data_IF_324629347804
#
_entry.id   IF_324629347804
#
_cell.length_a   1.000
_cell.length_b   1.000
_cell.length_c   1.000
_cell.angle_alpha   90.00
_cell.angle_beta   90.00
_cell.angle_gamma   90.00
#
_symmetry.space_group_name_H-M   'P 1'
#
loop_
_entity.id
_entity.type
_entity.pdbx_description
1 polymer ?
#
# COMPACT_ATOMS: atom_id res chain seq x y z
N UNK A 1 4.60 12.76 -14.90
CA UNK A 1 2.97 13.36 -15.47
C UNK A 1 2.24 13.67 -14.74
N UNK A 2 1.88 14.96 -13.89
CA UNK A 2 1.00 15.15 -13.24
C UNK A 2 -0.21 15.55 -13.56
N UNK A 3 -0.37 15.65 -15.26
CA UNK A 3 -1.67 16.13 -15.42
C UNK A 3 -2.56 15.25 -15.64
N UNK A 4 -2.31 13.93 -15.80
CA UNK A 4 -3.35 12.69 -15.95
C UNK A 4 -4.49 12.65 -14.37
N UNK A 5 -3.72 13.16 -13.31
CA UNK A 5 -3.75 13.45 -12.27
C UNK A 5 -5.60 14.19 -12.01
N UNK A 6 -5.75 15.15 -12.69
CA UNK A 6 -6.16 16.48 -12.87
C UNK A 6 -7.86 16.62 -13.57
N UNK A 7 -7.63 15.31 -14.47
CA UNK A 7 -8.78 15.37 -15.12
C UNK A 7 -9.93 14.77 -14.85
N UNK A 8 -11.21 15.73 -14.63
CA UNK A 8 -12.67 15.39 -14.27
C UNK A 8 -13.19 14.72 -13.87
N UNK A 9 -13.18 13.45 -14.46
CA UNK A 9 -13.60 12.47 -14.78
C UNK A 9 -13.32 10.87 -13.58
N UNK A 10 -13.45 11.13 -12.76
CA UNK A 10 -12.71 10.28 -11.49
C UNK A 10 -14.18 9.76 -10.71
N UNK A 11 -13.85 8.49 -11.12
CA UNK A 11 -14.74 7.30 -10.41
C UNK A 11 -14.70 7.10 -8.93
N UNK A 12 -15.31 7.69 -8.22
CA UNK A 12 -14.62 7.46 -7.02
C UNK A 12 -15.05 5.88 -6.35
N UNK A 13 -14.26 4.89 -5.53
CA UNK A 13 -15.35 4.47 -4.72
C UNK A 13 -16.54 4.87 -3.97
N UNK A 14 -17.39 3.84 -3.93
CA UNK A 14 -18.47 3.84 -2.92
C UNK A 14 -17.95 4.05 -1.48
N UNK A 15 -16.77 3.33 -1.42
CA UNK A 15 -16.34 3.66 0.54
C UNK A 15 -14.42 3.92 -0.13
N UNK A 16 -13.64 4.49 0.62
CA UNK A 16 -12.33 4.86 1.02
C UNK A 16 -11.64 3.57 1.25
N UNK A 17 -10.64 3.50 0.49
CA UNK A 17 -10.02 1.87 1.12
C UNK A 17 -9.16 2.75 1.88
N UNK A 18 -8.55 3.03 3.26
CA UNK A 18 -7.60 3.63 4.67
C UNK A 18 -6.47 2.69 4.45
N UNK A 19 -5.44 3.01 4.77
CA UNK A 19 -4.05 2.44 4.40
C UNK A 19 -3.28 2.49 5.87
N UNK A 20 -3.07 1.36 6.48
CA UNK A 20 -2.58 1.40 8.01
C UNK A 20 -1.04 0.98 8.10
N UNK A 21 -0.30 2.34 8.49
CA UNK A 21 1.02 1.58 9.22
C UNK A 21 1.08 0.45 10.54
N UNK A 22 1.39 -0.83 9.77
CA UNK A 22 1.60 -1.77 10.88
C UNK A 22 2.85 -1.78 11.25
N UNK A 23 3.57 -3.45 11.90
CA UNK A 23 4.45 -3.87 12.26
C UNK A 23 6.00 -2.97 11.21
N UNK A 24 7.09 -2.04 12.08
CA UNK A 24 8.18 -1.20 11.77
C UNK A 24 7.85 -0.56 10.81
N UNK A 25 6.54 -0.12 10.48
CA UNK A 25 5.90 1.63 9.86
C UNK A 25 5.95 2.56 10.54
N UNK A 26 6.61 3.48 10.25
CA UNK A 26 6.24 5.10 10.87
C UNK A 26 5.01 5.13 10.16
N UNK A 27 5.14 5.78 8.55
CA UNK A 27 3.87 6.09 7.89
C UNK A 27 3.79 5.63 6.51
N UNK A 28 2.45 5.39 5.73
CA UNK A 28 2.66 4.79 4.38
C UNK A 28 1.91 6.23 3.75
N UNK A 29 1.79 5.80 2.13
CA UNK A 29 1.77 7.15 1.09
C UNK A 29 1.53 6.24 0.06
N UNK A 30 0.06 6.26 -0.80
CA UNK A 30 -1.28 7.60 -0.09
C UNK A 30 -1.69 6.85 1.38
N UNK A 31 -2.18 7.55 1.97
CA UNK A 31 -3.07 7.12 3.04
C UNK A 31 -4.37 6.35 2.85
N UNK A 32 -5.22 6.69 1.59
CA UNK A 32 -6.38 6.43 1.09
C UNK A 32 -5.95 6.26 -0.40
N UNK A 33 -7.22 5.57 -0.77
CA UNK A 33 -7.72 5.30 -2.42
C UNK A 33 -8.98 5.41 -2.60
N UNK A 34 -9.12 6.70 -3.04
CA UNK A 34 -10.50 6.85 -3.22
C UNK A 34 -11.26 6.96 -4.31
N UNK A 35 -10.26 7.05 -5.34
CA UNK A 35 -11.00 6.76 -6.72
C UNK A 35 -10.07 6.16 -7.86
N UNK A 36 -10.90 5.27 -8.41
CA UNK A 36 -10.46 4.40 -9.65
C UNK A 36 -10.10 4.95 -10.61
N UNK A 37 -9.17 4.46 -11.04
CA UNK A 37 -8.26 5.29 -12.38
C UNK A 37 -8.64 3.99 -13.14
N UNK A 38 -9.30 4.41 -14.16
CA UNK A 38 -9.61 3.56 -15.72
C UNK A 38 -8.09 2.88 -16.08
N UNK A 39 -8.18 1.80 -16.45
CA UNK A 39 -7.11 1.32 -17.14
C UNK A 39 -5.26 1.02 -15.93
N UNK A 40 -5.87 1.55 -14.74
CA UNK A 40 -4.34 1.73 -13.78
C UNK A 40 -4.81 -0.03 -13.50
N UNK A 41 -3.34 -0.97 -13.09
CA UNK A 41 -3.65 -2.37 -12.49
C UNK A 41 -2.32 -2.11 -11.15
N UNK A 42 -1.91 -1.02 -11.12
CA UNK A 42 -1.55 -1.05 -9.61
C UNK A 42 -1.12 0.03 -9.48
N UNK A 43 -1.10 0.42 -7.72
CA UNK A 43 -1.09 1.43 -6.97
C UNK A 43 0.44 1.51 -6.16
N UNK A 44 1.19 2.23 -6.67
CA UNK A 44 2.77 2.36 -5.98
C UNK A 44 2.29 2.88 -4.38
N UNK A 45 3.02 2.12 -3.50
CA UNK A 45 2.88 2.55 -1.95
C UNK A 45 4.39 2.34 -1.81
N UNK A 46 4.47 3.78 -0.76
CA UNK A 46 5.53 4.03 -0.21
C UNK A 46 5.50 4.54 1.44
N UNK A 47 6.73 3.57 2.08
CA UNK A 47 6.50 3.47 3.32
C UNK A 47 7.94 3.80 3.80
N UNK A 48 8.19 4.58 4.83
CA UNK A 48 9.35 4.96 6.23
C UNK A 48 9.29 3.85 7.42
N UNK A 49 10.36 3.05 7.02
CA UNK A 49 10.51 2.48 8.36
C UNK A 49 10.89 2.72 9.38
N UNK A 50 10.65 2.18 10.87
CA UNK A 50 11.15 2.91 12.04
C UNK A 50 12.43 2.58 12.38
N UNK A 51 12.81 0.50 12.17
CA UNK A 51 14.31 0.49 12.12
C UNK A 51 14.71 -0.11 11.33
N UNK A 52 16.43 -0.37 11.00
CA UNK A 52 16.68 -1.18 9.90
C UNK A 52 16.62 -2.56 10.16
N UNK A 53 16.68 -3.64 9.21
CA UNK A 53 16.03 -4.37 9.53
C UNK A 53 16.61 -5.47 8.05
N UNK A 54 17.04 -6.99 8.51
CA UNK A 54 17.27 -7.75 7.05
C UNK A 54 16.22 -8.83 7.03
N UNK A 55 16.78 -9.53 5.27
CA UNK A 55 15.76 -10.65 5.08
C UNK A 55 14.06 -10.54 5.53
N UNK A 56 13.77 -9.10 4.74
CA UNK A 56 12.12 -8.64 5.39
C UNK A 56 11.22 -9.36 4.43
N UNK A 57 9.99 -9.55 4.93
CA UNK A 57 8.74 -9.72 3.89
C UNK A 57 7.74 -8.70 4.67
N UNK A 58 7.67 -7.97 3.47
CA UNK A 58 6.50 -6.72 3.69
C UNK A 58 5.13 -7.40 3.35
N UNK A 59 3.88 -7.29 4.50
CA UNK A 59 2.89 -8.02 4.02
C UNK A 59 1.92 -6.58 4.02
N UNK A 60 1.02 -7.02 2.60
CA UNK A 60 -0.42 -6.13 3.06
C UNK A 60 -1.25 -7.05 3.46
N UNK A 61 -2.30 -6.69 4.26
CA UNK A 61 -3.07 -7.31 5.16
C UNK A 61 -4.20 -6.68 4.94
N UNK A 62 -5.66 -7.90 4.69
CA UNK A 62 -7.10 -6.75 4.73
C UNK A 62 -7.59 -6.64 6.22
N UNK A 63 -8.92 -6.40 6.62
CA UNK A 63 -9.49 -6.24 7.48
C UNK A 63 -9.88 -7.48 8.09
N UNK A 64 -9.42 -8.34 7.73
CA UNK A 64 -10.02 -10.20 8.26
C UNK A 64 -8.66 -10.33 8.42
N UNK A 65 -7.21 -9.80 8.62
CA UNK A 65 -5.80 -10.64 8.73
C UNK A 65 -5.55 -11.26 7.66
N UNK A 66 -6.22 -11.50 6.78
CA UNK A 66 -6.08 -12.30 5.51
C UNK A 66 -4.46 -11.53 4.51
N UNK A 67 -3.28 -12.29 4.15
CA UNK A 67 -2.60 -11.48 3.56
C UNK A 67 -3.18 -11.64 2.37
N UNK A 68 -2.87 -10.61 1.73
CA UNK A 68 -3.35 -10.00 -0.12
C UNK A 68 -2.21 -10.49 -0.75
N UNK A 69 -0.58 -9.55 -0.67
CA UNK A 69 0.22 -10.13 -0.99
C UNK A 69 1.29 -9.99 -0.14
N UNK A 70 2.24 -10.47 -0.46
CA UNK A 70 3.88 -10.17 0.39
C UNK A 70 4.95 -9.64 -0.55
N UNK A 71 6.06 -8.92 -0.46
CA UNK A 71 7.14 -8.64 -1.59
C UNK A 71 8.06 -8.91 -0.40
N UNK A 72 9.34 -9.45 -0.67
CA UNK A 72 10.34 -9.81 0.01
C UNK A 72 11.57 -9.13 -0.35
N UNK A 73 12.17 -8.26 0.83
CA UNK A 73 13.45 -8.01 0.73
C UNK A 73 14.48 -7.63 1.67
N UNK A 74 15.49 -7.66 1.02
CA UNK A 74 17.36 -7.93 1.54
C UNK A 74 17.02 -7.50 2.75
N UNK A 75 16.76 -5.54 2.76
CA UNK A 75 17.14 -5.12 3.62
C UNK A 75 15.91 -3.44 3.57
N UNK A 76 16.24 -3.22 4.86
CA UNK A 76 15.17 -1.86 4.98
C UNK A 76 15.79 -1.24 5.70
N UNK A 77 16.06 0.10 5.30
CA UNK A 77 16.31 1.02 6.02
C UNK A 77 15.27 2.39 6.35
N UNK A 78 15.73 3.19 7.69
CA UNK A 78 14.94 4.54 7.82
C UNK A 78 15.67 5.27 6.82
N UNK A 79 16.49 5.61 6.66
CA UNK A 79 17.39 6.54 5.28
C UNK A 79 16.04 6.44 4.17
N UNK A 80 16.08 5.57 3.49
CA UNK A 80 15.24 5.22 2.37
C UNK A 80 13.41 5.30 2.47
N UNK A 81 13.18 5.14 1.53
CA UNK A 81 11.33 4.99 1.39
C UNK A 81 11.88 3.97 0.85
N UNK A 82 10.68 2.97 1.41
CA UNK A 82 10.47 1.61 0.98
C UNK A 82 9.36 1.60 -0.01
N UNK A 83 8.97 1.09 -1.31
CA UNK A 83 8.33 1.13 -2.05
C UNK A 83 7.71 -0.57 -2.59
N UNK A 84 6.09 -0.45 -2.35
CA UNK A 84 5.78 -2.32 -2.99
C UNK A 84 4.67 -1.87 -4.18
N UNK A 85 4.21 -2.53 -4.45
CA UNK A 85 3.18 -2.25 -5.56
C UNK A 85 2.13 -2.82 -4.82
N UNK A 86 0.57 -2.34 -4.81
CA UNK A 86 -0.44 -2.97 -4.58
C UNK A 86 -1.36 -3.32 -5.83
N UNK A 87 -1.50 -4.48 -6.45
CA UNK A 87 -2.19 -4.82 -7.60
C UNK A 87 -4.19 -4.48 -7.24
N UNK A 88 -4.74 -3.57 -8.27
CA UNK A 88 -5.73 -3.23 -8.16
C UNK A 88 -6.64 -4.14 -8.43
N UNK A 89 -6.39 -5.49 -8.85
CA UNK A 89 -7.56 -6.76 -8.90
C UNK A 89 -7.54 -7.06 -7.18
N UNK A 90 -6.71 -7.28 -6.22
CA UNK A 90 -6.91 -7.71 -4.98
C UNK A 90 -7.61 -6.40 -4.16
N UNK A 91 -8.42 -5.18 -4.26
CA UNK A 91 -9.34 -3.94 -4.33
C UNK A 91 -10.42 -4.68 -4.64
N UNK A 92 -11.03 -5.10 -3.53
CA UNK A 92 -12.97 -5.79 -3.72
C UNK A 92 -13.46 -4.28 -2.97
N UNK A 93 -14.88 -4.07 -3.37
CA UNK A 93 -15.68 -3.17 -3.64
C UNK A 93 -15.90 -3.45 -1.44
N UNK A 94 -15.64 -4.47 -0.78
CA UNK A 94 -15.83 -4.93 0.48
C UNK A 94 -14.85 -4.60 1.17
N UNK A 95 -13.82 -3.92 0.85
CA UNK A 95 -12.68 -3.51 1.43
C UNK A 95 -12.36 -2.27 1.62
N UNK A 96 -12.11 -2.56 3.48
CA UNK A 96 -11.98 -1.32 3.98
C UNK A 96 -10.57 -0.63 4.38
N UNK A 97 -10.12 -1.33 4.91
CA UNK A 97 -9.11 -0.80 5.00
C UNK A 97 -7.52 -1.76 4.42
N UNK A 98 -6.43 -1.66 4.43
CA UNK A 98 -4.92 -2.40 4.12
C UNK A 98 -3.90 -2.14 5.31
N UNK A 99 -3.67 -3.24 5.96
CA UNK A 99 -2.47 -2.68 6.83
C UNK A 99 -0.76 -3.09 6.04
N UNK A 100 0.15 -2.60 5.78
CA UNK A 100 0.90 -2.71 5.64
C UNK A 100 2.13 -3.10 7.12
N UNK A 101 2.75 -4.55 6.84
CA UNK A 101 3.71 -4.69 7.94
C UNK A 101 4.71 -4.77 7.46
N UNK A 102 6.05 -4.73 7.86
CA UNK A 102 7.32 -5.22 7.86
C UNK A 102 8.09 -6.22 8.75
N UNK A 103 8.18 -7.56 8.73
CA UNK A 103 8.28 -8.89 9.51
C UNK A 103 9.84 -9.11 8.91
N UNK A 104 10.40 -9.63 9.74
CA UNK A 104 11.59 -10.86 9.29
C UNK A 104 11.29 -11.96 8.81
N UNK A 105 11.44 -12.65 7.65
CA UNK A 105 10.78 -13.38 7.38
C UNK A 105 11.40 -14.96 7.61
#
# INVERSE_FOLDING_TARGET
VVGEYLKGNRKFRSQPIKIFPGDNIAYVVPQHIDFIVPGRKKIKLFMRVKKPEERVKINLIDDKGRVLTAYKKRIVTPGEMVSVFLPEVLLDDKLKNITISIKRD
#
